data_IF_680539672533
#
_entry.id   IF_680539672533
#
_cell.length_a   1.000
_cell.length_b   1.000
_cell.length_c   1.000
_cell.angle_alpha   90.00
_cell.angle_beta   90.00
_cell.angle_gamma   90.00
#
_symmetry.space_group_name_H-M   'P 1'
#
loop_
_entity.id
_entity.type
_entity.pdbx_description
1 polymer ?
#
# COMPACT_ATOMS: atom_id res chain seq x y z
N UNK A 1 -9.20 -16.74 -9.84
CA UNK A 1 -9.65 -15.46 -10.11
C UNK A 1 -8.53 -14.91 -9.29
N UNK A 2 -7.47 -14.08 -9.98
CA UNK A 2 -6.21 -13.16 -9.35
C UNK A 2 -6.93 -12.25 -9.22
N UNK A 3 -6.10 -11.70 -7.71
CA UNK A 3 -7.01 -10.60 -7.21
C UNK A 3 -6.19 -9.24 -7.85
N UNK A 4 -4.95 -9.67 -8.15
CA UNK A 4 -4.31 -8.48 -8.88
C UNK A 4 -4.59 -8.04 -9.98
N UNK A 5 -4.57 -6.63 -10.68
CA UNK A 5 -4.95 -6.31 -12.21
C UNK A 5 -3.81 -6.58 -13.12
N UNK A 6 -4.37 -6.98 -14.44
CA UNK A 6 -3.18 -7.71 -15.74
C UNK A 6 -2.46 -6.70 -15.47
N UNK A 7 -2.26 -5.33 -15.29
CA UNK A 7 -1.70 -4.21 -15.48
C UNK A 7 -1.76 -3.06 -14.76
N UNK A 8 -0.97 -2.24 -13.89
CA UNK A 8 -1.13 -1.23 -13.51
C UNK A 8 0.18 -0.49 -14.04
N UNK A 9 -0.46 1.07 -14.32
CA UNK A 9 0.55 1.91 -15.22
C UNK A 9 0.45 2.94 -14.31
N UNK A 10 1.75 3.89 -14.11
CA UNK A 10 1.58 5.24 -13.15
C UNK A 10 1.26 5.89 -13.95
N UNK A 11 0.77 6.45 -14.56
CA UNK A 11 0.33 7.91 -15.28
C UNK A 11 1.16 9.03 -14.41
N UNK A 12 2.48 9.05 -14.79
CA UNK A 12 3.24 10.29 -13.45
C UNK A 12 2.76 11.43 -14.47
N UNK A 13 1.71 12.78 -14.51
CA UNK A 13 1.85 13.43 -14.68
C UNK A 13 2.54 14.84 -13.64
N UNK A 14 3.23 15.51 -14.68
CA UNK A 14 4.51 16.74 -14.02
C UNK A 14 3.45 17.89 -13.20
N UNK A 15 4.05 18.03 -11.76
CA UNK A 15 4.60 19.05 -11.38
C UNK A 15 2.97 19.94 -10.24
N UNK A 16 3.24 19.33 -8.95
CA UNK A 16 2.48 19.80 -8.16
C UNK A 16 2.33 19.26 -6.44
N UNK A 17 2.99 19.92 -5.24
CA UNK A 17 3.21 19.50 -3.92
C UNK A 17 2.28 19.55 -3.20
N UNK A 18 1.09 19.77 -3.93
CA UNK A 18 -0.21 19.24 -3.36
C UNK A 18 -0.77 17.80 -3.07
N UNK A 19 -0.79 17.42 -1.56
CA UNK A 19 -1.19 16.19 -1.43
C UNK A 19 -2.76 15.82 -2.21
N UNK A 20 -3.55 16.65 -2.45
CA UNK A 20 -5.29 16.74 -3.39
C UNK A 20 -5.32 16.84 -4.50
N UNK A 21 -3.53 17.17 -4.98
CA UNK A 21 -3.67 17.54 -6.96
C UNK A 21 -3.50 16.52 -7.22
N UNK A 22 -4.66 15.66 -8.00
CA UNK A 22 -5.30 14.81 -9.29
C UNK A 22 -4.15 14.26 -10.09
N UNK A 23 -3.31 15.31 -10.10
CA UNK A 23 -1.54 14.69 -11.01
C UNK A 23 -0.59 13.43 -10.24
N UNK A 24 -0.83 13.42 -9.23
CA UNK A 24 -0.30 12.99 -7.81
C UNK A 24 -0.62 11.33 -6.94
N UNK A 25 -1.50 10.92 -8.26
CA UNK A 25 -1.96 9.75 -7.61
C UNK A 25 -2.03 8.59 -8.57
N UNK A 26 -1.53 7.11 -8.13
CA UNK A 26 -1.49 6.18 -8.57
C UNK A 26 -2.93 5.28 -9.19
N UNK A 27 -2.37 5.30 -10.54
CA UNK A 27 -4.03 5.10 -10.73
C UNK A 27 -3.79 3.27 -11.55
N UNK A 28 -4.87 2.62 -11.97
CA UNK A 28 -5.06 1.28 -12.42
C UNK A 28 -6.15 1.11 -13.79
N UNK A 29 -4.99 1.02 -14.19
CA UNK A 29 -5.90 1.34 -15.50
C UNK A 29 -6.60 -0.48 -15.99
N UNK A 30 -8.12 -0.36 -16.04
CA UNK A 30 -8.56 -2.05 -16.14
C UNK A 30 -8.79 -1.90 -17.84
N UNK A 31 -8.61 -2.57 -18.39
CA UNK A 31 -8.63 -2.98 -20.31
C UNK A 31 -10.36 -1.91 -20.56
N UNK A 32 -11.07 -2.54 -19.74
CA UNK A 32 -13.01 -2.09 -19.86
C UNK A 32 -13.50 -1.13 -19.72
N UNK A 33 -12.80 -0.71 -18.54
CA UNK A 33 -13.29 0.59 -17.44
C UNK A 33 -12.56 1.84 -17.59
N UNK A 34 -11.59 1.89 -17.90
CA UNK A 34 -10.33 2.43 -18.10
C UNK A 34 -9.65 3.17 -16.78
N UNK A 35 -9.01 4.58 -16.19
CA UNK A 35 -8.42 4.22 -15.19
C UNK A 35 -9.17 4.87 -13.77
N UNK A 36 -8.83 3.92 -12.81
CA UNK A 36 -9.13 4.52 -11.62
C UNK A 36 -8.37 4.43 -10.63
N UNK A 37 -8.87 5.04 -9.42
CA UNK A 37 -7.96 4.87 -7.85
C UNK A 37 -7.82 3.26 -7.42
N UNK A 38 -6.69 3.07 -7.01
CA UNK A 38 -6.79 1.69 -6.35
C UNK A 38 -7.46 1.88 -4.88
N UNK A 39 -8.73 0.86 -4.77
CA UNK A 39 -9.05 1.02 -3.08
C UNK A 39 -8.69 0.87 -2.24
N UNK A 40 -8.93 1.27 -1.18
CA UNK A 40 -7.75 1.09 -0.18
C UNK A 40 -7.70 -0.42 0.72
N UNK A 41 -8.97 -1.49 0.01
CA UNK A 41 -8.28 -2.81 0.17
C UNK A 41 -7.18 -3.58 -0.67
N UNK A 42 -6.98 -2.70 -1.48
CA UNK A 42 -5.83 -3.50 -2.97
C UNK A 42 -4.89 -2.55 -2.28
N UNK A 43 -4.71 -1.47 -1.82
CA UNK A 43 -3.35 -0.91 -1.18
C UNK A 43 -2.96 -2.23 0.40
N UNK A 44 -4.03 -2.20 0.28
CA UNK A 44 -3.60 -2.94 2.17
C UNK A 44 -3.30 -4.70 1.33
N UNK A 45 -3.85 -5.40 0.33
CA UNK A 45 -3.48 -6.30 -0.17
C UNK A 45 -1.73 -6.45 -0.65
N UNK A 46 -2.04 -5.01 -2.07
CA UNK A 46 -0.51 -4.46 -2.30
C UNK A 46 0.52 -4.55 -1.44
N UNK A 47 0.08 -3.70 -0.34
CA UNK A 47 1.59 -3.71 1.14
C UNK A 47 1.77 -5.08 1.80
N UNK A 48 0.54 -5.89 1.67
CA UNK A 48 0.73 -7.45 2.16
C UNK A 48 0.22 -7.33 3.50
N UNK A 49 -0.82 -6.71 3.89
CA UNK A 49 -1.48 -6.13 5.29
C UNK A 49 -2.87 -7.11 4.97
N UNK A 50 -2.77 -7.35 6.19
CA UNK A 50 -4.25 -8.61 6.35
C UNK A 50 -5.55 -7.54 5.73
N UNK A 51 -6.84 -8.07 5.08
CA UNK A 51 -7.83 -7.46 4.52
C UNK A 51 -8.21 -6.71 5.12
N UNK A 52 -8.60 -5.57 5.55
CA UNK A 52 -9.42 -4.50 6.59
C UNK A 52 -8.76 -4.13 7.70
N UNK A 53 -7.17 -4.40 7.65
CA UNK A 53 -6.45 -3.88 8.61
C UNK A 53 -6.43 -2.51 9.06
N UNK A 54 -6.61 -1.61 7.99
CA UNK A 54 -6.86 0.08 8.33
C UNK A 54 -8.82 0.40 8.17
N UNK A 55 -9.69 -0.68 8.01
CA UNK A 55 -10.98 -0.11 8.06
C UNK A 55 -11.20 0.44 9.54
N UNK A 56 -10.52 0.30 10.60
CA UNK A 56 -11.14 1.22 11.75
C UNK A 56 -10.04 1.25 12.62
N UNK A 57 -9.79 2.95 13.37
CA UNK A 57 -9.23 3.26 14.19
C UNK A 57 -9.89 3.65 15.50
N UNK A 58 -9.15 3.34 16.69
CA UNK A 58 -10.19 3.36 18.06
C UNK A 58 -11.57 2.85 18.30
N UNK A 59 -11.73 1.81 17.44
CA UNK A 59 -13.16 1.26 17.02
C UNK A 59 -14.00 1.89 16.32
N UNK A 60 -13.54 2.85 15.60
CA UNK A 60 -14.43 4.12 14.48
C UNK A 60 -14.24 3.21 12.62
N UNK A 61 -15.06 3.58 12.25
CA UNK A 61 -14.51 3.28 11.18
C UNK A 61 -13.89 4.50 10.15
N UNK A 62 -12.71 4.23 9.40
CA UNK A 62 -11.79 5.21 9.12
C UNK A 62 -12.59 5.86 7.65
N UNK A 63 -11.70 6.71 7.63
CA UNK A 63 -12.70 7.28 5.98
C UNK A 63 -11.11 7.05 5.03
N UNK A 64 -11.47 6.86 3.61
CA UNK A 64 -10.56 6.43 2.76
C UNK A 64 -9.17 7.07 2.93
N UNK A 65 -9.10 8.36 3.07
CA UNK A 65 -8.26 9.49 3.06
C UNK A 65 -7.32 9.10 4.31
N UNK A 66 -7.38 8.84 5.40
CA UNK A 66 -6.43 8.36 6.46
C UNK A 66 -6.16 7.41 5.84
N UNK A 67 -6.92 5.80 5.43
CA UNK A 67 -6.67 4.76 5.34
C UNK A 67 -5.48 4.83 4.37
N UNK A 68 -5.70 6.00 3.31
CA UNK A 68 -4.83 5.85 1.93
C UNK A 68 -3.18 6.58 2.92
N UNK A 69 -3.04 7.34 3.92
CA UNK A 69 -2.12 8.22 4.29
C UNK A 69 -1.72 7.21 5.52
N UNK A 70 -2.15 6.17 6.41
CA UNK A 70 -1.13 5.22 6.68
C UNK A 70 -0.88 4.12 5.85
N UNK A 71 -1.51 4.00 5.01
CA UNK A 71 -0.62 3.01 3.97
C UNK A 71 0.64 3.31 3.21
N UNK A 72 0.41 4.79 2.84
CA UNK A 72 1.42 5.42 2.47
C UNK A 72 2.86 5.84 3.16
N UNK A 73 2.37 5.59 4.40
CA UNK A 73 3.74 6.12 5.26
C UNK A 73 4.08 4.60 6.08
N UNK A 74 3.61 3.55 5.61
CA UNK A 74 3.50 2.20 6.00
C UNK A 74 4.62 1.59 5.57
N UNK A 75 5.34 -0.01 5.56
CA UNK A 75 6.17 -0.60 5.09
C UNK A 75 5.28 -1.30 4.10
N UNK A 76 6.39 -1.83 3.42
CA UNK A 76 5.46 -3.53 2.59
C UNK A 76 6.12 -4.57 3.78
N UNK A 77 5.07 -5.33 4.19
CA UNK A 77 5.07 -6.05 5.43
C UNK A 77 6.33 -7.22 4.69
N UNK A 78 6.23 -7.64 3.42
CA UNK A 78 7.19 -8.86 2.88
C UNK A 78 8.78 -8.55 2.87
N UNK A 79 8.99 -7.61 3.02
CA UNK A 79 9.75 -6.80 2.74
C UNK A 79 11.00 -6.60 4.12
N UNK A 80 9.22 -5.90 5.06
CA UNK A 80 10.21 -5.98 6.28
C UNK A 80 10.38 -7.38 7.34
N UNK A 81 9.47 -8.46 6.76
CA UNK A 81 9.20 -9.63 7.50
C UNK A 81 11.21 -10.12 7.02
N UNK A 82 11.48 -10.37 5.60
CA UNK A 82 12.14 -10.21 5.45
C UNK A 82 13.85 -9.79 6.20
N UNK A 83 13.45 -8.54 6.29
CA UNK A 83 15.18 -7.83 7.07
C UNK A 83 15.12 -8.22 8.29
N UNK A 84 13.84 -8.26 9.01
CA UNK A 84 13.80 -8.43 10.48
C UNK A 84 13.83 -9.75 10.66
N UNK A 85 13.73 -10.99 9.99
CA UNK A 85 14.08 -12.27 10.29
C UNK A 85 15.73 -12.32 10.15
N UNK A 86 16.53 -11.55 9.15
CA UNK A 86 18.21 -11.81 9.23
C UNK A 86 18.77 -11.06 10.56
N UNK A 87 18.28 -9.65 10.65
CA UNK A 87 18.69 -9.16 12.11
C UNK A 87 18.56 -10.38 13.30
N UNK A 88 17.17 -10.72 13.35
CA UNK A 88 17.47 -12.00 14.47
C UNK A 88 18.28 -12.84 14.12
N UNK A 89 18.68 -13.08 12.91
CA UNK A 89 19.45 -14.61 12.67
C UNK A 89 20.84 -13.95 12.91
N UNK A 90 21.30 -12.72 12.81
CA UNK A 90 22.75 -11.96 13.21
C UNK A 90 22.46 -11.90 14.71
N UNK A 91 21.89 -11.48 15.60
CA UNK A 91 22.03 -10.90 17.08
C UNK A 91 22.53 -12.91 17.48
N UNK A 92 21.25 -13.59 17.22
CA UNK A 92 22.16 -15.05 17.31
C UNK A 92 22.84 -15.96 17.23
N UNK A 93 23.67 -14.87 16.23
CA UNK A 93 25.42 -15.68 16.39
C UNK A 93 26.12 -14.77 17.01
N UNK A 94 25.87 -13.80 17.46
CA UNK A 94 26.53 -12.40 17.99
C UNK A 94 26.33 -13.08 19.85
N UNK A 95 25.78 -13.91 20.08
CA UNK A 95 25.49 -14.27 21.03
C UNK A 95 25.38 -15.79 21.18
N UNK A 96 26.37 -16.58 20.51
CA UNK A 96 26.70 -17.72 20.56
C UNK A 96 28.41 -17.71 20.82
#
# INVERSE_FOLDING_TARGET
MTWAPAAAYSLVSHGGNDKQDPSMVTYVVQPDTGPRRLTPLEGERLQGFPDGWTATSHGEPQSDRDRYTQLGNSVAVPVFEWVARRIVTADSIEAA
#
